data_IF_440783732676
#
_entry.id   IF_440783732676
#
_cell.length_a   1.000
_cell.length_b   1.000
_cell.length_c   1.000
_cell.angle_alpha   90.00
_cell.angle_beta   90.00
_cell.angle_gamma   90.00
#
_symmetry.space_group_name_H-M   'P 1'
#
loop_
_entity.id
_entity.type
_entity.pdbx_description
1 polymer ?
#
# COMPACT_ATOMS: atom_id res chain seq x y z
N UNK A 1 -0.94 -14.71 -5.90
CA UNK A 1 0.44 -13.68 -6.26
C UNK A 1 1.28 -14.00 -5.87
N UNK A 2 1.56 -14.40 -4.48
CA UNK A 2 2.65 -14.99 -3.71
C UNK A 2 4.03 -15.88 -4.17
N UNK A 3 4.07 -16.07 -5.57
CA UNK A 3 4.98 -16.67 -6.26
C UNK A 3 6.15 -15.38 -7.50
N UNK A 4 5.82 -14.75 -7.74
CA UNK A 4 6.59 -13.87 -7.68
C UNK A 4 7.22 -12.80 -6.78
N UNK A 5 6.33 -12.44 -6.17
CA UNK A 5 7.20 -11.81 -5.23
C UNK A 5 8.50 -12.40 -3.79
N UNK A 6 7.73 -14.05 -3.75
CA UNK A 6 9.03 -14.63 -3.48
C UNK A 6 10.11 -14.96 -4.46
N UNK A 7 9.81 -15.14 -5.51
CA UNK A 7 11.16 -15.09 -6.11
C UNK A 7 12.16 -13.51 -6.36
N UNK A 8 10.89 -12.35 -6.56
CA UNK A 8 11.93 -11.07 -6.66
C UNK A 8 13.01 -11.42 -5.51
N UNK A 9 12.36 -11.40 -4.25
CA UNK A 9 12.95 -11.30 -3.02
C UNK A 9 14.10 -12.01 -3.07
N UNK A 10 14.13 -13.84 -3.09
CA UNK A 10 14.85 -14.57 -3.80
C UNK A 10 16.11 -14.13 -4.57
N UNK A 11 15.65 -13.65 -5.69
CA UNK A 11 16.45 -13.42 -6.45
C UNK A 11 17.80 -11.32 -6.12
N UNK A 12 16.60 -11.18 -5.06
CA UNK A 12 17.15 -9.76 -4.33
C UNK A 12 18.91 -10.41 -3.35
N UNK A 13 18.16 -11.66 -2.99
CA UNK A 13 18.67 -11.77 -1.83
C UNK A 13 20.21 -12.38 -2.58
N UNK A 14 19.94 -13.47 -3.63
CA UNK A 14 21.22 -14.05 -4.52
C UNK A 14 22.26 -12.51 -5.28
N UNK A 15 21.37 -11.92 -5.76
CA UNK A 15 22.38 -10.44 -6.10
C UNK A 15 23.47 -9.89 -4.80
N UNK A 16 22.91 -9.36 -3.91
CA UNK A 16 23.53 -8.72 -2.74
C UNK A 16 24.65 -9.84 -1.95
N UNK A 17 24.43 -11.00 -2.10
CA UNK A 17 25.25 -12.22 -1.44
C UNK A 17 26.13 -12.87 -2.37
N UNK A 18 26.45 -11.86 -3.46
CA UNK A 18 27.39 -12.47 -4.33
C UNK A 18 28.59 -11.54 -4.16
N UNK A 19 29.83 -12.59 -4.13
CA UNK A 19 31.08 -12.67 -3.48
C UNK A 19 32.18 -11.62 -4.60
N UNK A 20 31.61 -10.78 -5.68
CA UNK A 20 32.20 -10.24 -6.40
C UNK A 20 31.93 -8.46 -6.10
N UNK A 21 31.13 -8.36 -4.96
CA UNK A 21 30.66 -6.93 -4.64
C UNK A 21 31.53 -6.46 -3.90
N UNK A 22 31.71 -4.98 -4.33
CA UNK A 22 32.52 -4.51 -3.38
C UNK A 22 32.16 -3.82 -1.98
N UNK A 23 32.91 -4.34 -0.21
CA UNK A 23 32.37 -4.38 0.54
C UNK A 23 31.85 -3.44 0.90
N UNK A 24 31.59 -2.00 0.75
CA UNK A 24 31.10 -0.79 1.30
C UNK A 24 29.70 -1.28 0.58
N UNK A 25 29.31 -1.55 -0.79
CA UNK A 25 28.40 -1.76 -1.54
C UNK A 25 27.48 -3.07 -0.75
N UNK A 26 27.70 -4.24 -0.37
CA UNK A 26 27.72 -5.27 0.03
C UNK A 26 26.91 -4.79 1.48
N UNK A 27 27.85 -3.72 1.96
CA UNK A 27 26.95 -3.56 3.33
C UNK A 27 25.85 -3.04 3.48
N UNK A 28 25.97 -1.85 2.19
CA UNK A 28 24.47 -0.85 2.39
C UNK A 28 23.83 -1.82 1.80
N UNK A 29 23.71 -3.09 0.75
CA UNK A 29 22.50 -3.78 0.47
C UNK A 29 22.12 -4.69 1.19
N UNK A 30 22.81 -5.28 2.26
CA UNK A 30 22.40 -5.79 3.32
C UNK A 30 21.67 -4.94 4.28
N UNK A 31 21.93 -3.95 4.42
CA UNK A 31 20.97 -3.00 5.38
C UNK A 31 19.61 -2.62 4.25
N UNK A 32 19.55 -2.31 2.86
CA UNK A 32 18.92 -2.38 2.21
C UNK A 32 17.67 -3.28 2.03
N UNK A 33 18.50 -4.68 2.17
CA UNK A 33 17.01 -5.76 1.71
C UNK A 33 17.07 -6.05 3.11
N UNK A 34 17.55 -5.72 4.48
CA UNK A 34 16.68 -5.91 6.15
C UNK A 34 15.86 -5.01 5.75
N UNK A 35 15.77 -3.84 5.44
CA UNK A 35 14.72 -3.00 5.66
C UNK A 35 13.37 -3.16 4.57
N UNK A 36 13.80 -3.89 3.33
CA UNK A 36 12.91 -3.66 2.65
C UNK A 36 12.25 -5.18 2.79
N UNK A 37 12.69 -6.10 3.66
CA UNK A 37 12.47 -7.66 4.22
C UNK A 37 11.11 -7.54 5.46
N UNK A 38 11.20 -6.02 5.88
CA UNK A 38 10.55 -6.00 6.35
C UNK A 38 8.83 -5.80 6.38
N UNK A 39 8.64 -5.71 5.45
CA UNK A 39 6.92 -5.73 4.47
C UNK A 39 6.85 -7.37 3.69
N UNK A 40 8.22 -8.17 3.96
CA UNK A 40 7.60 -9.32 3.61
C UNK A 40 6.80 -10.44 3.75
N UNK A 41 6.85 -10.41 5.30
CA UNK A 41 5.58 -10.89 5.77
C UNK A 41 4.07 -11.04 5.49
N UNK A 42 3.69 -9.34 5.68
CA UNK A 42 2.35 -8.87 4.90
C UNK A 42 2.34 -8.98 3.32
N UNK A 43 3.33 -9.22 2.49
CA UNK A 43 3.12 -9.15 1.21
C UNK A 43 3.27 -10.73 0.57
N UNK A 44 4.22 -11.95 0.92
CA UNK A 44 4.31 -12.62 0.73
C UNK A 44 3.44 -13.79 1.62
N UNK A 45 2.81 -13.51 2.26
CA UNK A 45 1.50 -14.74 3.22
C UNK A 45 0.17 -13.99 3.23
N UNK A 46 -0.95 -15.25 2.86
CA UNK A 46 -2.10 -15.12 2.94
C UNK A 46 -2.45 -14.97 4.82
N UNK A 47 -1.78 -15.20 5.33
CA UNK A 47 -1.97 -14.71 7.03
C UNK A 47 -1.48 -12.91 7.16
N UNK A 48 -0.42 -12.63 6.80
CA UNK A 48 0.09 -11.77 6.27
C UNK A 48 -0.77 -10.40 5.69
N UNK A 49 -1.51 -10.37 4.76
CA UNK A 49 -2.65 -10.02 4.48
C UNK A 49 -3.57 -10.06 5.11
N UNK A 50 -4.27 -10.82 5.36
CA UNK A 50 -5.38 -11.03 6.69
C UNK A 50 -4.87 -10.19 8.15
N UNK A 51 -3.55 -10.48 8.29
CA UNK A 51 -3.34 -9.51 9.44
C UNK A 51 -3.62 -7.73 9.14
N UNK A 52 -3.25 -7.56 8.01
CA UNK A 52 -2.91 -5.68 7.71
C UNK A 52 -4.45 -6.03 7.41
N UNK A 53 -5.12 -6.52 6.68
CA UNK A 53 -6.64 -6.21 6.62
C UNK A 53 -7.46 -5.68 7.70
N UNK A 54 -6.82 -6.96 9.03
CA UNK A 54 -7.89 -6.55 10.56
C UNK A 54 -7.50 -5.65 11.26
N UNK A 55 -6.01 -5.35 11.00
CA UNK A 55 -5.37 -4.31 11.34
C UNK A 55 -6.25 -2.91 10.54
N UNK A 56 -6.03 -2.29 9.91
CA UNK A 56 -6.37 -1.35 8.80
C UNK A 56 -8.24 -1.14 9.11
N UNK A 57 -9.01 -2.42 9.02
CA UNK A 57 -10.31 -1.73 9.04
C UNK A 57 -10.41 -1.39 10.36
N UNK A 58 -9.93 -2.19 11.50
CA UNK A 58 -9.99 -2.05 12.90
C UNK A 58 -9.40 -0.14 13.03
N UNK A 59 -8.30 -0.49 12.45
CA UNK A 59 -7.95 1.40 12.76
C UNK A 59 -8.52 2.34 11.84
N UNK A 60 -9.50 2.53 11.08
CA UNK A 60 -10.71 3.50 10.42
C UNK A 60 -11.47 3.65 11.56
N UNK A 61 -12.13 1.58 11.89
CA UNK A 61 -13.43 2.02 12.45
C UNK A 61 -12.87 3.21 13.68
N UNK A 62 -11.90 2.74 14.95
CA UNK A 62 -11.41 3.99 15.70
C UNK A 62 -11.16 5.07 15.29
N UNK A 63 -10.60 5.61 13.95
CA UNK A 63 -10.71 6.82 13.49
C UNK A 63 -11.59 7.80 13.70
N UNK A 64 -12.61 6.82 12.65
CA UNK A 64 -14.00 7.09 12.58
C UNK A 64 -14.77 7.25 13.93
N UNK A 65 -14.86 6.71 15.25
CA UNK A 65 -15.47 6.92 16.24
C UNK A 65 -14.83 8.48 16.86
N UNK A 66 -13.30 8.56 16.76
CA UNK A 66 -12.55 9.28 17.45
C UNK A 66 -13.19 10.62 16.82
N UNK A 67 -13.56 10.72 15.23
CA UNK A 67 -13.92 12.13 14.64
C UNK A 67 -15.29 12.28 15.19
N UNK A 68 -15.91 11.27 14.95
CA UNK A 68 -17.51 11.54 15.87
C UNK A 68 -17.79 12.11 17.11
N UNK A 69 -16.71 11.62 17.80
CA UNK A 69 -16.71 12.42 19.10
C UNK A 69 -15.99 13.53 19.20
N UNK A 70 -15.70 14.07 18.19
CA UNK A 70 -15.38 15.76 18.60
C UNK A 70 -13.50 15.31 18.71
N UNK A 71 -12.97 14.38 19.07
CA UNK A 71 -11.17 14.38 19.04
C UNK A 71 -10.54 13.17 18.32
N UNK A 72 -10.54 13.93 17.00
CA UNK A 72 -9.79 13.00 16.25
C UNK A 72 -8.77 12.96 16.58
N UNK A 73 -7.99 13.51 17.39
CA UNK A 73 -6.40 13.89 17.26
C UNK A 73 -6.04 12.71 18.21
N UNK A 74 -6.76 12.28 19.26
CA UNK A 74 -5.95 11.57 20.33
C UNK A 74 -6.14 9.92 20.57
N UNK A 75 -5.77 9.49 19.17
CA UNK A 75 -5.86 8.06 19.06
C UNK A 75 -3.98 8.06 18.05
N UNK A 76 -3.72 6.64 18.79
CA UNK A 76 -2.17 6.32 18.55
C UNK A 76 -1.85 6.18 16.64
N UNK A 77 -2.84 6.70 15.97
CA UNK A 77 -2.82 6.26 14.64
C UNK A 77 -2.75 7.49 13.61
N UNK A 78 -2.11 7.80 13.12
CA UNK A 78 -1.84 9.26 11.92
C UNK A 78 -3.12 9.36 11.04
N UNK A 79 -3.83 10.84 10.73
CA UNK A 79 -4.71 10.58 10.05
C UNK A 79 -6.11 10.69 10.57
N UNK A 80 -7.34 11.53 10.13
CA UNK A 80 -8.50 10.98 10.30
C UNK A 80 -9.12 10.72 9.53
N UNK A 81 -10.66 9.77 9.81
CA UNK A 81 -11.53 9.23 8.95
C UNK A 81 -13.06 10.06 9.26
N UNK A 82 -13.45 11.32 8.13
CA UNK A 82 -14.37 11.53 8.32
C UNK A 82 -15.88 10.40 7.84
N UNK A 83 -15.19 10.19 6.74
CA UNK A 83 -16.23 8.68 5.82
C UNK A 83 -16.66 7.51 6.27
N UNK A 84 -17.74 6.95 6.48
CA UNK A 84 -18.44 5.82 7.02
C UNK A 84 -17.80 5.30 6.01
N UNK A 85 -17.70 3.82 6.90
CA UNK A 85 -16.61 2.46 6.40
C UNK A 85 -17.17 1.68 5.26
N UNK A 86 -18.70 1.82 5.61
CA UNK A 86 -19.38 0.94 4.20
C UNK A 86 -20.69 1.79 4.57
N UNK A 87 -21.59 2.23 2.92
CA UNK A 87 -22.11 2.53 2.76
C UNK A 87 -23.91 1.75 2.75
N UNK A 88 -23.78 0.25 2.70
CA UNK A 88 -24.72 -0.50 3.00
C UNK A 88 -26.32 -0.27 4.12
N UNK A 89 -27.36 -0.43 3.76
CA UNK A 89 -28.35 -0.12 5.03
C UNK A 89 -28.42 -1.64 6.50
N UNK A 90 -27.00 -2.30 5.84
CA UNK A 90 -27.26 -2.99 7.24
C UNK A 90 -26.61 -2.06 8.27
N UNK A 91 -27.42 -2.43 9.58
CA UNK A 91 -26.90 -2.01 10.54
C UNK A 91 -25.76 -2.99 11.58
N UNK A 92 -25.67 -4.20 11.43
CA UNK A 92 -25.17 -5.17 11.74
C UNK A 92 -24.17 -5.62 10.93
N UNK A 93 -23.74 -5.12 9.60
CA UNK A 93 -22.49 -5.12 8.99
C UNK A 93 -21.47 -4.97 9.64
N UNK A 94 -20.52 -6.08 9.17
CA UNK A 94 -19.53 -6.21 9.92
C UNK A 94 -18.14 -5.15 10.36
N UNK A 95 -18.16 -4.98 8.30
CA UNK A 95 -16.99 -3.46 7.86
C UNK A 95 -17.43 -2.41 9.07
N UNK A 96 -18.91 -2.66 9.60
CA UNK A 96 -19.09 -1.22 10.15
C UNK A 96 -18.67 -0.91 11.55
N UNK A 97 -18.58 -2.14 11.84
CA UNK A 97 -18.05 -2.76 13.38
C UNK A 97 -16.47 -2.68 13.23
N UNK A 98 -15.97 -2.84 12.01
CA UNK A 98 -14.45 -2.39 12.31
C UNK A 98 -13.75 -3.65 11.95
N UNK A 99 -14.64 -4.56 11.61
CA UNK A 99 -14.13 -6.20 11.77
C UNK A 99 -14.18 -7.14 10.28
N UNK A 100 -12.97 -7.61 9.81
CA UNK A 100 -13.25 -8.42 8.59
C UNK A 100 -14.08 -9.47 8.84
N UNK A 101 -15.08 -9.20 7.59
CA UNK A 101 -15.93 -10.35 7.06
C UNK A 101 -15.52 -12.05 7.14
N UNK A 102 -16.32 -12.67 8.42
CA UNK A 102 -16.05 -14.38 8.16
C UNK A 102 -15.62 -14.97 7.15
N UNK A 103 -16.19 -14.67 5.34
CA UNK A 103 -15.64 -15.25 4.50
C UNK A 103 -14.44 -14.86 3.95
N UNK A 104 -13.83 -13.87 4.66
CA UNK A 104 -12.72 -13.09 3.97
C UNK A 104 -11.52 -13.79 5.24
N UNK A 105 -12.25 -13.85 6.46
CA UNK A 105 -10.88 -14.34 7.48
C UNK A 105 -10.69 -16.07 7.56
N UNK A 106 -11.54 -16.42 6.79
CA UNK A 106 -11.75 -18.18 7.00
C UNK A 106 -11.64 -18.84 5.27
N UNK A 107 -10.84 -17.44 4.08
CA UNK A 107 -10.82 -18.14 2.91
C UNK A 107 -9.31 -18.42 2.90
N UNK A 108 -9.50 -19.62 1.71
CA UNK A 108 -7.93 -20.19 1.23
C UNK A 108 -7.16 -18.91 0.86
N UNK A 109 -7.71 -18.24 -0.09
CA UNK A 109 -7.63 -16.81 -0.85
C UNK A 109 -8.23 -15.31 -0.20
N UNK A 110 -7.41 -14.97 0.95
CA UNK A 110 -7.99 -13.82 1.39
C UNK A 110 -8.22 -12.69 0.30
N UNK A 111 -7.67 -12.27 -0.01
CA UNK A 111 -7.41 -11.06 -1.12
C UNK A 111 -8.43 -11.54 -2.70
N UNK A 112 -8.50 -13.05 -3.03
CA UNK A 112 -9.75 -12.73 -3.67
C UNK A 112 -11.44 -12.99 -2.98
N UNK A 113 -11.10 -13.40 -1.77
CA UNK A 113 -12.36 -13.37 -0.84
C UNK A 113 -13.04 -12.02 -0.19
N UNK A 114 -11.76 -10.98 -0.68
CA UNK A 114 -12.43 -9.65 -0.11
C UNK A 114 -13.13 -9.07 -1.54
N UNK A 115 -12.25 -9.50 -2.79
CA UNK A 115 -12.53 -8.68 -4.06
C UNK A 115 -13.88 -9.33 -4.10
N UNK A 116 -14.44 -10.54 -4.13
CA UNK A 116 -15.59 -11.37 -3.98
C UNK A 116 -17.16 -10.69 -3.06
N UNK A 117 -16.04 -10.25 -1.90
CA UNK A 117 -17.03 -9.28 -0.90
C UNK A 117 -17.57 -8.23 -1.28
N UNK A 118 -16.70 -7.63 -1.67
CA UNK A 118 -16.53 -6.02 -2.40
C UNK A 118 -18.26 -6.28 -3.59
N UNK A 119 -17.88 -6.91 -4.38
CA UNK A 119 -18.49 -7.25 -5.17
C UNK A 119 -20.21 -7.72 -5.63
N UNK A 120 -20.36 -8.46 -4.12
CA UNK A 120 -21.27 -9.07 -3.64
C UNK A 120 -22.07 -8.34 -2.53
N UNK A 121 -21.07 -7.40 -2.05
CA UNK A 121 -22.25 -6.75 -0.97
C UNK A 121 -23.00 -6.26 -1.17
N UNK A 122 -24.08 -5.27 -0.46
CA UNK A 122 -25.81 -4.92 -1.29
C UNK A 122 -25.12 -3.36 -0.88
N UNK A 123 -24.01 -2.46 -0.45
CA UNK A 123 -23.77 -1.43 -0.51
C UNK A 123 -21.90 -1.65 -1.16
N UNK A 124 -21.67 0.14 -0.63
CA UNK A 124 -20.04 0.27 -0.81
C UNK A 124 -19.24 -0.22 0.24
N UNK A 125 -18.55 -1.07 0.76
CA UNK A 125 -17.41 -1.24 1.76
C UNK A 125 -16.30 -0.42 1.33
N UNK A 126 -16.05 0.99 1.52
CA UNK A 126 -15.28 1.96 1.34
C UNK A 126 -14.33 1.65 2.23
N UNK A 127 -13.74 1.22 3.15
CA UNK A 127 -12.59 0.91 4.42
C UNK A 127 -11.89 -0.35 3.40
N UNK A 128 -12.90 -1.12 2.56
CA UNK A 128 -12.06 -2.13 1.47
C UNK A 128 -11.26 -1.80 0.39
N UNK A 129 -12.12 -0.69 -0.06
CA UNK A 129 -11.57 0.41 -1.22
C UNK A 129 -9.81 0.79 -1.23
N UNK A 130 -10.21 1.55 0.37
CA UNK A 130 -8.85 2.18 0.76
C UNK A 130 -7.73 0.80 1.20
N UNK A 131 -8.29 -0.18 2.05
CA UNK A 131 -7.50 -0.74 2.10
C UNK A 131 -6.41 -1.85 0.69
N UNK A 132 -7.60 -2.11 -0.13
CA UNK A 132 -6.71 -2.91 -1.61
C UNK A 132 -5.49 -1.45 -1.91
N UNK A 133 -6.18 -0.48 -2.12
CA UNK A 133 -5.02 1.18 -2.51
C UNK A 133 -4.34 0.86 -1.58
N UNK A 134 -4.02 0.82 -0.19
CA UNK A 134 -2.73 1.03 0.70
C UNK A 134 -2.37 -0.71 0.46
N UNK A 135 -2.46 -1.51 -0.16
CA UNK A 135 -2.11 -3.12 -0.13
C UNK A 135 -0.91 -3.09 -1.23
N UNK A 136 -2.00 -2.18 -2.22
CA UNK A 136 -1.31 -2.30 -3.77
C UNK A 136 -0.28 -1.52 -3.40
N UNK A 137 -0.32 -0.28 -2.96
CA UNK A 137 1.30 0.59 -2.25
C UNK A 137 2.00 -0.26 -2.02
N UNK A 138 1.87 -1.25 -0.88
CA UNK A 138 2.86 -1.85 -0.02
C UNK A 138 3.24 -2.86 -0.56
N UNK A 139 2.57 -3.36 -1.87
CA UNK A 139 3.40 -4.63 -2.38
C UNK A 139 4.17 -3.91 -3.35
N UNK A 140 3.67 -2.29 -4.22
CA UNK A 140 4.96 -1.59 -5.12
C UNK A 140 6.27 -1.22 -4.55
N UNK A 141 5.87 -0.77 -3.22
CA UNK A 141 6.72 -0.57 -2.29
C UNK A 141 7.90 -1.74 -2.02
N UNK A 142 7.48 -2.70 -1.84
CA UNK A 142 7.81 -3.86 -1.86
C UNK A 142 8.67 -4.55 -3.25
N UNK A 143 8.14 -4.58 -4.53
CA UNK A 143 8.82 -4.24 -5.67
C UNK A 143 10.16 -3.89 -5.95
N UNK A 144 9.80 -2.97 -5.68
CA UNK A 144 10.17 -1.61 -5.87
C UNK A 144 11.86 -1.46 -5.06
N UNK A 145 11.78 -1.67 -3.97
CA UNK A 145 12.86 -1.92 -3.37
C UNK A 145 13.86 -3.30 -3.44
N UNK A 146 12.83 -4.42 -3.49
CA UNK A 146 13.56 -5.64 -4.12
C UNK A 146 14.15 -5.34 -5.49
N UNK A 147 13.64 -4.91 -6.32
CA UNK A 147 14.56 -4.21 -7.67
C UNK A 147 15.27 -3.63 -7.87
N UNK A 148 15.31 -2.34 -6.77
CA UNK A 148 16.69 -1.65 -6.69
C UNK A 148 18.16 -2.35 -5.99
N UNK A 149 17.39 -3.73 -5.06
CA UNK A 149 18.79 -3.82 -4.38
C UNK A 149 19.32 -4.94 -5.70
N UNK A 150 18.43 -5.65 -6.63
CA UNK A 150 19.25 -6.49 -7.30
C UNK A 150 20.34 -6.01 -8.49
N UNK A 151 19.24 -4.32 -9.20
CA UNK A 151 20.12 -3.56 -9.90
C UNK A 151 21.45 -3.17 -9.33
N UNK A 152 21.19 -2.51 -7.83
CA UNK A 152 22.68 -2.13 -7.46
C UNK A 152 23.92 -3.26 -6.81
N UNK A 153 23.24 -4.63 -6.96
CA UNK A 153 23.67 -6.03 -6.83
C UNK A 153 24.47 -6.58 -8.07
N UNK A 154 23.30 -6.33 -9.08
CA UNK A 154 24.03 -6.97 -10.55
C UNK A 154 25.06 -5.79 -11.12
N UNK A 155 25.20 -4.50 -10.71
CA UNK A 155 26.26 -3.69 -11.49
C UNK A 155 27.39 -3.07 -10.49
N UNK A 156 27.11 -3.44 -9.23
CA UNK A 156 28.00 -3.49 -8.03
C UNK A 156 28.03 -1.92 -7.66
N UNK A 157 26.84 -1.42 -7.95
CA UNK A 157 26.58 0.10 -7.65
C UNK A 157 25.70 0.20 -6.17
N UNK A 158 26.58 1.43 -5.76
CA UNK A 158 25.89 2.09 -3.97
C UNK A 158 24.58 2.30 -4.35
N UNK A 159 23.65 2.17 -2.96
CA UNK A 159 22.18 2.63 -3.61
C UNK A 159 21.73 3.74 -3.59
N UNK A 160 22.77 4.68 -3.08
CA UNK A 160 22.67 6.18 -3.17
C UNK A 160 22.97 6.90 -4.16
N UNK A 161 23.64 5.84 -5.18
CA UNK A 161 24.28 6.64 -6.28
C UNK A 161 23.18 6.43 -7.64
N UNK A 162 22.19 5.20 -6.99
CA UNK A 162 21.43 5.11 -8.01
C UNK A 162 20.07 6.57 -8.02
N UNK A 163 20.05 7.12 -7.24
CA UNK A 163 19.05 7.71 -6.39
C UNK A 163 19.71 9.11 -7.68
N UNK A 164 20.58 9.13 -7.63
CA UNK A 164 21.24 10.23 -8.70
C UNK A 164 20.90 10.07 -10.25
N UNK A 165 20.42 8.83 -10.49
CA UNK A 165 20.27 8.59 -12.10
C UNK A 165 18.84 8.33 -12.49
N UNK A 166 17.93 7.94 -11.55
CA UNK A 166 16.43 8.41 -11.73
C UNK A 166 16.11 9.87 -12.72
N UNK A 167 15.76 9.65 -13.85
CA UNK A 167 15.05 11.24 -14.03
C UNK A 167 14.05 11.57 -13.36
N UNK A 168 14.12 13.19 -13.12
CA UNK A 168 13.49 13.47 -12.08
C UNK A 168 12.14 13.22 -12.54
N UNK A 169 11.18 12.68 -11.78
CA UNK A 169 9.56 12.54 -12.50
C UNK A 169 9.16 13.97 -12.28
N UNK A 170 9.25 14.56 -13.52
CA UNK A 170 8.41 15.95 -13.84
C UNK A 170 6.69 15.38 -13.60
N UNK A 171 6.37 16.37 -12.30
CA UNK A 171 5.63 16.66 -11.93
C UNK A 171 5.07 18.12 -11.93
N UNK A 172 5.14 18.65 -13.26
CA UNK A 172 5.27 19.39 -14.21
C UNK A 172 4.27 19.50 -15.32
N UNK A 173 2.91 19.03 -14.94
CA UNK A 173 2.19 19.24 -16.19
C UNK A 173 0.48 19.98 -15.54
N UNK A 174 -0.01 21.09 -15.69
CA UNK A 174 -1.53 20.63 -15.81
C UNK A 174 -2.05 22.10 -14.88
N UNK A 175 -1.84 23.45 -14.93
CA UNK A 175 -2.53 24.43 -14.53
C UNK A 175 -3.19 24.96 -15.62
N UNK A 176 -3.82 24.33 -16.79
CA UNK A 176 -4.72 24.75 -17.93
C UNK A 176 -5.27 25.70 -17.63
N UNK A 177 -4.64 27.41 -17.68
CA UNK A 177 -6.27 28.19 -17.48
C UNK A 177 -6.90 28.33 -18.53
N UNK A 178 -8.18 27.92 -18.09
CA UNK A 178 -9.68 28.37 -18.55
C UNK A 178 -9.98 29.93 -18.27
N UNK A 179 -9.41 30.97 -18.70
CA UNK A 179 -9.83 32.28 -18.41
C UNK A 179 -10.66 32.39 -19.83
N UNK A 180 -12.42 32.67 -19.37
CA UNK A 180 -13.74 32.65 -19.70
C UNK A 180 -13.45 34.46 -20.58
N UNK A 181 -13.74 34.50 -21.66
CA UNK A 181 -13.62 36.09 -21.85
C UNK A 181 -15.04 35.80 -23.04
N UNK A 182 -15.90 36.20 -22.44
CA UNK A 182 -17.56 36.56 -22.80
C UNK A 182 -17.72 38.11 -23.30
N UNK A 183 -18.02 38.10 -24.59
CA UNK A 183 -18.06 39.47 -25.36
C UNK A 183 -19.47 39.98 -25.43
N UNK A 184 -20.25 40.74 -24.60
CA UNK A 184 -21.50 41.18 -24.65
C UNK A 184 -21.27 42.50 -25.84
N UNK A 185 -22.01 41.80 -26.66
CA UNK A 185 -22.15 42.71 -27.99
C UNK A 185 -22.66 44.14 -27.29
N UNK A 186 -22.45 45.15 -28.24
CA UNK A 186 -22.75 46.83 -28.72
C UNK A 186 -23.67 46.72 -29.81
N UNK A 187 -24.73 46.94 -29.97
CA UNK A 187 -25.50 47.55 -31.05
C UNK A 187 -26.82 46.78 -31.25
#
# INVERSE_FOLDING_TARGET
MSSNHQKLRDDAYRAFKRNSLDPEVQLALDREYQQADQHARLVLTDDGYQEFASTFVSSAKTKLDAYRAGDPTSHPYDGTREQPLCTCSDRFCTIKDGRLPRRVRAADDPVEATRQFMHTHSGDPLVLQDLKREYDELCAEFDHRHRRIIICGTHNIHPDDLDGLEPATDDADAESETAADAAVADD
#
